data_IF_312281425769
#
_entry.id   IF_312281425769
#
_cell.length_a   1.000
_cell.length_b   1.000
_cell.length_c   1.000
_cell.angle_alpha   90.00
_cell.angle_beta   90.00
_cell.angle_gamma   90.00
#
_symmetry.space_group_name_H-M   'P 1'
#
loop_
_entity.id
_entity.type
_entity.pdbx_description
1 polymer ?
#
# COMPACT_ATOMS: atom_id res chain seq x y z
N UNK A 1 38.54 -38.04 -27.35
CA UNK A 1 37.00 -38.42 -26.84
C UNK A 1 36.01 -37.75 -26.38
N UNK A 2 35.10 -37.41 -27.48
CA UNK A 2 33.79 -36.84 -26.50
C UNK A 2 33.18 -36.45 -28.06
N UNK A 3 32.27 -37.39 -28.03
CA UNK A 3 31.33 -37.14 -29.37
C UNK A 3 30.04 -38.49 -29.52
N UNK A 4 29.71 -38.97 -28.15
CA UNK A 4 28.61 -40.13 -27.64
C UNK A 4 26.92 -39.48 -27.63
N UNK A 5 26.83 -38.13 -27.82
CA UNK A 5 25.78 -37.63 -27.97
C UNK A 5 24.88 -37.70 -29.35
N UNK A 6 24.30 -38.42 -29.42
CA UNK A 6 22.69 -38.63 -30.35
C UNK A 6 22.12 -37.73 -30.82
N UNK A 7 21.72 -36.45 -29.73
CA UNK A 7 20.82 -35.30 -30.05
C UNK A 7 19.03 -36.26 -29.35
N UNK A 8 19.36 -37.14 -29.07
CA UNK A 8 18.05 -37.62 -28.34
C UNK A 8 17.80 -37.09 -27.45
N UNK A 9 16.66 -36.46 -27.71
CA UNK A 9 15.64 -35.38 -26.70
C UNK A 9 14.78 -36.35 -25.89
N UNK A 10 14.47 -37.49 -27.10
CA UNK A 10 13.07 -37.99 -26.13
C UNK A 10 13.69 -38.68 -24.41
N UNK A 11 14.73 -39.08 -24.16
CA UNK A 11 15.05 -39.43 -22.60
C UNK A 11 14.75 -38.40 -22.08
N UNK A 12 14.22 -37.28 -22.49
CA UNK A 12 13.30 -35.84 -21.75
C UNK A 12 11.94 -36.28 -21.70
N UNK A 13 11.18 -36.76 -22.61
CA UNK A 13 10.18 -36.54 -22.49
C UNK A 13 9.88 -37.13 -21.37
N UNK A 14 10.25 -37.92 -20.34
CA UNK A 14 9.01 -38.74 -19.39
C UNK A 14 9.17 -37.68 -18.05
N UNK A 15 10.00 -36.92 -18.19
CA UNK A 15 9.98 -36.21 -17.19
C UNK A 15 9.64 -34.51 -17.66
N UNK A 16 8.96 -34.16 -18.75
CA UNK A 16 8.01 -33.16 -19.42
C UNK A 16 6.92 -32.77 -18.97
N UNK A 17 5.93 -33.54 -18.40
CA UNK A 17 4.78 -33.45 -17.35
C UNK A 17 4.94 -32.99 -16.45
N UNK A 18 5.75 -33.48 -15.80
CA UNK A 18 6.71 -33.37 -14.21
C UNK A 18 7.03 -32.17 -13.95
N UNK A 19 7.84 -31.13 -15.34
CA UNK A 19 8.61 -29.86 -15.39
C UNK A 19 7.33 -29.29 -15.37
N UNK A 20 5.97 -29.13 -16.05
CA UNK A 20 4.68 -28.25 -16.70
C UNK A 20 3.75 -28.80 -14.97
N UNK A 21 3.75 -29.76 -14.63
CA UNK A 21 3.12 -30.09 -13.61
C UNK A 21 4.01 -28.97 -12.31
N UNK A 22 4.94 -28.96 -12.30
CA UNK A 22 6.14 -28.07 -11.37
C UNK A 22 5.88 -26.54 -11.61
N UNK A 23 5.76 -26.26 -13.09
CA UNK A 23 5.77 -24.60 -13.81
C UNK A 23 4.33 -24.55 -12.86
N UNK A 24 3.11 -25.19 -12.99
CA UNK A 24 1.78 -24.82 -12.83
C UNK A 24 1.35 -24.50 -11.32
N UNK A 25 1.96 -25.68 -10.70
CA UNK A 25 2.45 -25.50 -9.15
C UNK A 25 3.14 -24.26 -8.94
N UNK A 26 3.99 -23.89 -9.23
CA UNK A 26 4.95 -22.21 -9.15
C UNK A 26 4.38 -21.09 -9.09
N UNK A 27 3.23 -21.39 -10.59
CA UNK A 27 2.81 -19.74 -10.90
C UNK A 27 1.01 -19.85 -10.06
N UNK A 28 0.45 -21.14 -9.98
CA UNK A 28 -0.49 -21.29 -8.35
C UNK A 28 -0.17 -20.42 -7.48
N UNK A 29 1.81 -20.49 -6.49
CA UNK A 29 1.78 -20.45 -5.46
C UNK A 29 2.33 -19.11 -5.70
N UNK A 30 2.87 -18.56 -6.80
CA UNK A 30 3.29 -17.10 -6.93
C UNK A 30 2.27 -16.65 -6.80
N UNK A 31 0.87 -16.89 -7.89
CA UNK A 31 -0.02 -16.06 -7.87
C UNK A 31 -0.53 -15.71 -6.30
N UNK A 32 -0.58 -16.33 -5.90
CA UNK A 32 -0.88 -16.63 -4.07
C UNK A 32 -0.48 -16.10 -3.53
N UNK A 33 0.71 -15.95 -3.00
CA UNK A 33 1.98 -14.93 -2.72
C UNK A 33 1.57 -13.97 -2.81
N UNK A 34 1.49 -13.30 -4.44
CA UNK A 34 1.42 -11.86 -5.31
C UNK A 34 -0.12 -11.29 -4.55
N UNK A 35 -0.71 -12.19 -3.86
CA UNK A 35 -2.54 -11.80 -3.57
C UNK A 35 -2.00 -11.39 -1.99
N UNK A 36 -1.59 -12.31 -1.44
CA UNK A 36 -1.76 -12.22 0.15
C UNK A 36 -0.36 -10.63 0.28
N UNK A 37 0.93 -10.75 -0.47
CA UNK A 37 1.91 -9.75 -0.20
C UNK A 37 0.06 -8.41 -0.38
N UNK A 38 -0.69 -8.51 -1.42
CA UNK A 38 -1.22 -7.09 -1.79
C UNK A 38 -2.35 -6.85 -0.55
N UNK A 39 -2.77 -7.95 -0.08
CA UNK A 39 -3.27 -7.39 1.41
C UNK A 39 -2.90 -7.19 2.27
N UNK A 40 -1.46 -7.66 2.50
CA UNK A 40 -0.77 -7.20 3.96
C UNK A 40 -0.25 -5.81 3.57
N UNK A 41 -0.05 -5.35 2.01
CA UNK A 41 -0.36 -3.88 2.23
C UNK A 41 -0.85 -3.14 2.04
N UNK A 42 -2.55 -3.34 1.68
CA UNK A 42 -3.90 -2.84 1.71
C UNK A 42 -3.75 -2.93 3.25
N UNK A 43 -3.80 -3.62 4.44
CA UNK A 43 -3.31 -3.58 5.73
C UNK A 43 -2.75 -2.73 6.19
N UNK A 44 -1.69 -2.45 5.89
CA UNK A 44 -0.57 -1.53 6.67
C UNK A 44 -1.06 -0.48 6.12
N UNK A 45 -1.31 0.35 4.81
CA UNK A 45 -2.28 1.99 4.44
C UNK A 45 -3.02 2.04 5.15
N UNK A 46 -4.01 0.64 5.74
CA UNK A 46 -5.56 1.17 6.48
C UNK A 46 -5.14 1.39 8.12
N UNK A 47 -4.10 0.38 8.62
CA UNK A 47 -3.46 0.87 9.95
C UNK A 47 -2.88 2.24 10.26
N UNK A 48 -2.01 2.51 9.29
CA UNK A 48 -1.39 4.01 8.89
C UNK A 48 -2.55 5.45 8.91
N UNK A 49 -3.68 5.03 8.03
CA UNK A 49 -4.59 5.65 7.89
C UNK A 49 -5.82 6.25 9.26
N UNK A 50 -5.73 4.54 9.88
CA UNK A 50 -6.36 4.72 11.31
C UNK A 50 -5.52 5.66 12.45
N UNK A 51 -4.28 5.56 12.61
CA UNK A 51 -3.52 5.85 13.16
C UNK A 51 -3.12 7.43 13.04
N UNK A 52 -3.12 8.03 11.71
CA UNK A 52 -3.48 9.48 11.44
C UNK A 52 -5.04 9.72 11.91
N UNK A 53 -5.69 9.00 11.58
CA UNK A 53 -7.41 9.81 12.01
C UNK A 53 -7.29 10.19 13.65
N UNK A 54 -6.80 8.80 14.34
CA UNK A 54 -6.21 8.88 15.82
C UNK A 54 -5.49 10.24 16.30
N UNK A 55 -4.29 10.78 15.37
CA UNK A 55 -4.10 11.70 15.83
C UNK A 55 -4.48 13.01 15.79
N UNK A 56 -5.66 12.94 14.44
CA UNK A 56 -6.62 14.27 14.17
C UNK A 56 -7.25 14.30 15.04
N UNK A 57 -8.25 13.30 15.93
CA UNK A 57 -9.02 13.18 16.39
C UNK A 57 -8.34 13.63 17.90
N UNK A 58 -7.45 12.87 18.63
CA UNK A 58 -7.04 13.07 19.81
C UNK A 58 -5.67 14.03 20.12
N UNK A 59 -5.35 14.59 18.93
CA UNK A 59 -3.87 15.28 18.92
C UNK A 59 -4.31 16.83 18.47
N UNK A 60 -5.40 17.36 18.21
CA UNK A 60 -5.71 18.45 17.46
C UNK A 60 -6.97 18.64 17.83
N UNK A 61 -7.17 20.40 18.20
CA UNK A 61 -8.12 21.20 18.47
C UNK A 61 -9.29 21.35 17.30
N UNK A 62 -10.45 21.38 17.36
CA UNK A 62 -11.14 21.64 16.77
C UNK A 62 -11.35 22.00 15.36
N UNK A 63 -10.65 23.13 15.28
CA UNK A 63 -10.34 24.38 14.50
C UNK A 63 -9.20 24.05 13.56
N UNK A 64 -7.94 23.45 14.02
CA UNK A 64 -7.25 22.92 13.16
C UNK A 64 -7.84 21.41 12.60
N UNK A 65 -8.47 20.52 13.22
CA UNK A 65 -9.07 19.11 12.87
C UNK A 65 -9.81 19.55 11.23
N UNK A 66 -10.63 20.73 11.51
CA UNK A 66 -11.83 20.68 10.62
C UNK A 66 -10.69 21.43 9.38
N UNK A 67 -9.79 21.48 9.39
CA UNK A 67 -9.14 22.80 8.33
C UNK A 67 -8.21 21.09 7.63
N UNK A 68 -7.76 20.28 8.50
CA UNK A 68 -7.08 19.40 8.12
C UNK A 68 -8.00 18.49 7.07
N UNK A 69 -9.32 17.92 7.93
CA UNK A 69 -10.60 17.19 7.25
C UNK A 69 -11.09 18.10 5.91
N UNK A 70 -10.96 19.06 6.08
CA UNK A 70 -11.39 20.03 4.45
C UNK A 70 -10.51 20.10 3.56
N UNK A 71 -9.01 20.20 3.86
CA UNK A 71 -7.72 20.19 3.02
C UNK A 71 -7.92 18.49 2.50
N UNK A 72 -7.72 17.50 3.23
CA UNK A 72 -7.48 16.41 3.21
C UNK A 72 -8.86 15.93 2.12
N UNK A 73 -10.28 16.49 2.10
CA UNK A 73 -11.10 16.30 1.27
C UNK A 73 -10.95 16.87 0.11
N UNK A 74 -10.51 17.77 0.38
CA UNK A 74 -10.29 18.63 -1.40
C UNK A 74 -9.23 17.92 -2.58
N UNK A 75 -7.79 17.69 -1.43
CA UNK A 75 -7.31 16.95 -1.99
C UNK A 75 -7.86 15.28 -2.44
N UNK A 76 -8.41 14.62 -1.79
CA UNK A 76 -9.27 13.41 -2.63
C UNK A 76 -9.95 13.79 -3.72
N UNK A 77 -10.83 14.85 -3.55
CA UNK A 77 -11.71 15.52 -4.75
C UNK A 77 -10.41 15.01 -5.80
N UNK A 78 -9.77 16.10 -5.90
CA UNK A 78 -8.44 16.21 -6.48
C UNK A 78 -8.55 14.63 -7.17
N UNK A 79 -7.77 14.08 -6.44
CA UNK A 79 -7.53 12.77 -6.67
C UNK A 79 -8.52 11.76 -7.63
N UNK A 80 -10.17 11.76 -7.34
CA UNK A 80 -11.12 11.21 -7.60
C UNK A 80 -10.56 12.12 -9.47
N UNK A 81 -10.63 13.24 -9.74
CA UNK A 81 -11.11 13.79 -10.85
C UNK A 81 -9.37 13.19 -11.61
N UNK A 82 -8.50 12.30 -11.24
CA UNK A 82 -7.44 11.98 -12.38
C UNK A 82 -7.47 11.09 -13.19
N UNK A 83 -7.00 11.10 -14.40
CA UNK A 83 -7.58 10.47 -15.08
C UNK A 83 -7.38 8.61 -15.00
N UNK A 84 -6.40 8.35 -14.45
CA UNK A 84 -5.75 7.20 -13.54
C UNK A 84 -7.17 6.48 -12.44
N UNK A 85 -7.80 7.44 -12.05
CA UNK A 85 -9.42 7.26 -10.98
C UNK A 85 -10.09 6.74 -12.02
N UNK A 86 -10.46 7.32 -12.85
CA UNK A 86 -11.54 7.49 -14.19
C UNK A 86 -11.54 5.87 -14.55
N UNK A 87 -10.58 5.38 -15.14
CA UNK A 87 -10.17 4.48 -16.17
C UNK A 87 -10.07 3.01 -14.76
N UNK A 88 -10.40 3.41 -13.86
CA UNK A 88 -9.92 1.88 -12.83
C UNK A 88 -11.01 1.93 -11.37
N UNK A 89 -12.50 1.23 -12.04
CA UNK A 89 -13.72 1.37 -10.82
C UNK A 89 -13.08 0.59 -9.56
N UNK A 90 -12.23 -0.02 -8.99
CA UNK A 90 -11.52 -0.75 -8.19
C UNK A 90 -11.02 0.27 -7.30
N UNK A 91 -10.45 1.79 -7.61
CA UNK A 91 -9.69 3.12 -6.59
C UNK A 91 -11.20 3.07 -6.16
N UNK A 92 -12.35 3.31 -6.71
CA UNK A 92 -13.33 3.61 -5.82
C UNK A 92 -14.04 2.91 -4.33
N UNK A 93 -13.22 1.73 -4.46
CA UNK A 93 -12.86 0.95 -3.34
C UNK A 93 -12.23 2.02 -1.84
N UNK A 94 -11.38 2.57 -2.30
CA UNK A 94 -10.74 3.45 -1.42
C UNK A 94 -11.59 4.46 -1.40
N UNK A 95 -12.05 4.82 0.22
CA UNK A 95 -13.28 5.79 0.25
C UNK A 95 -12.57 6.58 1.37
N UNK A 96 -13.61 7.94 1.05
CA UNK A 96 -12.87 8.78 2.25
C UNK A 96 -13.71 9.92 2.72
N UNK A 97 -14.49 9.87 3.80
CA UNK A 97 -15.43 11.07 4.51
C UNK A 97 -15.03 11.70 5.58
N UNK A 98 -15.83 12.65 5.63
CA UNK A 98 -15.08 13.81 6.99
C UNK A 98 -15.59 12.85 8.44
N UNK A 99 -16.43 12.36 7.90
CA UNK A 99 -17.53 11.46 9.14
C UNK A 99 -16.52 10.07 9.54
N UNK A 100 -16.64 9.60 8.45
CA UNK A 100 -15.97 7.77 8.38
C UNK A 100 -14.34 7.87 8.25
N UNK A 101 -13.70 9.27 8.14
CA UNK A 101 -12.08 9.07 7.47
C UNK A 101 -11.91 7.59 6.48
N UNK A 102 -10.79 7.84 6.05
CA UNK A 102 -10.41 6.66 5.09
C UNK A 102 -10.34 5.14 5.29
N UNK A 103 -11.23 4.73 4.28
CA UNK A 103 -11.20 3.27 4.27
C UNK A 103 -11.19 2.49 2.83
N UNK A 104 -10.65 1.39 3.32
CA UNK A 104 -10.39 0.46 2.09
C UNK A 104 -10.72 -0.68 2.24
N UNK A 105 -12.16 -0.98 1.36
CA UNK A 105 -12.68 -2.37 1.46
C UNK A 105 -12.54 -3.17 0.45
N UNK A 106 -12.87 -4.39 0.33
CA UNK A 106 -12.68 -5.14 -0.79
C UNK A 106 -12.10 -4.82 -1.56
N UNK A 107 -10.81 -4.52 -2.47
CA UNK A 107 -10.60 -4.31 -3.75
C UNK A 107 -10.47 -5.90 -4.09
N UNK A 108 -11.09 -5.66 -5.38
CA UNK A 108 -10.85 -6.92 -6.14
C UNK A 108 -9.21 -7.39 -6.97
N UNK A 109 -8.65 -8.24 -6.43
CA UNK A 109 -7.21 -8.49 -6.58
C UNK A 109 -6.80 -9.22 -7.86
N UNK A 110 -8.30 -10.08 -8.72
CA UNK A 110 -7.95 -10.32 -9.66
C UNK A 110 -7.93 -9.88 -10.52
N UNK A 111 -8.80 -8.75 -10.56
CA UNK A 111 -9.46 -8.00 -11.61
C UNK A 111 -8.17 -6.71 -11.84
N UNK A 112 -7.72 -6.41 -10.75
CA UNK A 112 -6.98 -5.16 -10.37
C UNK A 112 -5.60 -4.76 -10.93
N UNK A 113 -5.59 -3.54 -11.40
CA UNK A 113 -3.88 -3.14 -11.48
C UNK A 113 -3.22 -2.70 -9.95
N UNK A 114 -2.88 -3.97 -9.63
CA UNK A 114 -2.04 -3.98 -8.06
C UNK A 114 -1.04 -2.59 -7.80
N UNK A 115 -0.35 -2.46 -8.91
CA UNK A 115 0.93 -1.06 -9.18
C UNK A 115 0.33 -0.01 -8.47
N UNK A 116 -1.04 0.07 -9.36
CA UNK A 116 -1.93 1.31 -9.54
C UNK A 116 -2.34 1.56 -8.20
N UNK A 117 -2.94 1.15 -7.42
CA UNK A 117 -3.27 0.99 -6.35
C UNK A 117 -2.66 1.17 -5.23
N UNK A 118 -1.51 0.55 -5.27
CA UNK A 118 -0.18 1.20 -4.24
C UNK A 118 0.00 2.13 -4.73
N UNK A 119 -0.06 2.86 -5.86
CA UNK A 119 0.77 4.24 -5.78
C UNK A 119 -0.49 5.12 -5.56
N UNK A 120 -1.58 4.78 -5.97
CA UNK A 120 -2.81 5.85 -5.30
C UNK A 120 -2.66 5.82 -4.20
N UNK A 121 -2.45 4.59 -3.05
CA UNK A 121 -2.04 4.71 -1.79
C UNK A 121 -1.37 5.40 -0.83
N UNK A 122 0.11 5.37 -2.15
CA UNK A 122 1.30 5.96 -1.75
C UNK A 122 1.08 7.80 -1.55
N UNK A 123 0.50 8.02 -2.98
CA UNK A 123 -0.31 9.13 -3.19
C UNK A 123 -0.87 10.21 -2.32
N UNK A 124 -2.05 9.12 -2.15
CA UNK A 124 -3.43 9.59 -0.85
C UNK A 124 -2.12 9.67 0.72
N UNK A 125 -1.79 8.79 0.76
CA UNK A 125 -0.81 9.06 2.54
C UNK A 125 -0.06 10.13 2.36
N UNK A 126 0.65 10.42 1.04
CA UNK A 126 1.58 11.57 1.04
C UNK A 126 0.18 13.02 1.62
N UNK A 127 -0.47 13.15 0.27
CA UNK A 127 -1.24 14.23 0.69
C UNK A 127 -1.53 14.79 2.49
N UNK A 128 -2.30 13.32 2.76
CA UNK A 128 -2.78 13.59 4.12
C UNK A 128 -1.60 14.33 4.99
N UNK A 129 0.13 13.39 4.78
CA UNK A 129 1.11 14.03 5.61
C UNK A 129 1.57 15.37 5.66
N UNK A 130 1.55 15.75 4.15
CA UNK A 130 1.77 17.48 3.79
C UNK A 130 0.28 18.11 4.48
N UNK A 131 -0.64 18.05 4.60
CA UNK A 131 -1.67 18.46 4.85
C UNK A 131 -1.64 18.46 6.52
N UNK A 132 -1.19 17.86 7.32
CA UNK A 132 -1.03 17.58 8.61
C UNK A 132 0.43 18.88 8.64
N UNK A 133 1.31 18.23 8.24
CA UNK A 133 2.74 19.27 8.12
C UNK A 133 2.17 20.68 8.16
N UNK A 134 1.78 20.91 6.93
CA UNK A 134 0.79 22.20 7.10
C UNK A 134 0.30 23.09 7.48
N UNK A 135 -0.79 22.35 8.11
CA UNK A 135 -1.67 22.61 9.29
C UNK A 135 -0.79 23.07 10.43
N UNK A 136 -0.16 22.43 10.91
CA UNK A 136 0.88 21.94 12.53
C UNK A 136 2.15 22.65 12.21
N UNK A 137 2.79 22.22 11.26
CA UNK A 137 4.38 22.45 11.30
C UNK A 137 4.84 21.22 11.65
N UNK A 138 5.96 20.81 11.68
CA UNK A 138 6.70 19.88 10.86
C UNK A 138 6.81 18.80 12.71
N UNK A 139 7.61 20.06 13.28
CA UNK A 139 7.94 19.57 15.13
C UNK A 139 6.61 19.39 15.94
N UNK A 140 5.37 19.66 15.16
CA UNK A 140 4.58 18.99 15.92
C UNK A 140 3.94 17.82 15.79
N UNK A 141 4.09 17.53 14.11
CA UNK A 141 3.72 16.40 13.45
C UNK A 141 4.35 14.95 14.13
N UNK A 142 5.65 15.30 14.10
CA UNK A 142 6.82 14.32 14.80
C UNK A 142 6.46 13.66 16.11
N UNK A 143 5.91 15.23 16.75
CA UNK A 143 5.70 14.72 18.19
C UNK A 143 4.41 14.04 18.23
N UNK A 144 3.03 14.20 17.58
CA UNK A 144 1.80 13.77 17.35
C UNK A 144 2.03 12.25 16.65
N UNK A 145 3.20 11.97 15.71
CA UNK A 145 2.97 10.72 15.24
C UNK A 145 4.01 9.72 16.53
N UNK A 146 4.50 10.12 17.16
CA UNK A 146 5.38 9.31 17.92
C UNK A 146 4.17 9.10 19.49
N UNK A 147 3.20 10.28 19.63
CA UNK A 147 2.68 9.84 20.81
C UNK A 147 1.17 9.49 20.34
N UNK A 148 0.66 9.03 18.97
CA UNK A 148 0.14 7.69 18.59
C UNK A 148 0.76 6.41 18.24
N UNK A 149 2.00 6.10 18.53
CA UNK A 149 2.75 5.26 18.29
C UNK A 149 3.20 5.01 16.88
N UNK A 150 2.59 6.06 15.89
CA UNK A 150 3.23 5.73 14.69
C UNK A 150 4.33 4.73 14.89
N UNK A 151 5.75 5.01 14.57
CA UNK A 151 6.53 5.23 14.79
C UNK A 151 7.28 3.43 15.06
N UNK A 152 6.50 3.27 16.62
CA UNK A 152 6.77 2.18 17.10
C UNK A 152 6.15 0.51 15.98
N UNK A 153 5.00 1.53 15.59
CA UNK A 153 4.21 0.39 14.53
C UNK A 153 5.07 0.15 13.24
N UNK A 154 5.64 1.40 12.33
CA UNK A 154 6.69 1.22 12.10
C UNK A 154 7.96 -0.37 11.91
N UNK A 155 8.15 0.36 13.03
CA UNK A 155 9.53 -0.65 13.67
C UNK A 155 9.17 -1.94 14.20
N UNK A 156 8.05 -2.12 14.86
CA UNK A 156 7.38 -3.11 14.98
C UNK A 156 7.49 -4.37 13.49
N UNK A 157 6.76 -3.39 12.63
CA UNK A 157 6.36 -4.28 11.33
C UNK A 157 7.79 -3.68 10.44
N UNK A 158 8.59 -3.48 11.00
CA UNK A 158 10.38 -3.45 10.02
C UNK A 158 10.04 -4.37 8.69
N UNK A 159 9.90 -5.82 8.93
CA UNK A 159 10.24 -7.05 8.30
C UNK A 159 9.65 -6.99 7.34
N UNK A 160 8.25 -7.18 7.78
CA UNK A 160 7.15 -6.89 6.50
C UNK A 160 7.36 -5.75 5.36
N UNK A 161 7.50 -4.48 5.99
CA UNK A 161 7.41 -3.54 5.15
C UNK A 161 8.65 -3.29 4.03
N UNK A 162 10.22 -4.32 4.83
CA UNK A 162 10.85 -4.48 3.71
C UNK A 162 10.27 -5.47 2.43
N UNK A 163 9.86 -6.59 3.08
CA UNK A 163 9.18 -7.33 1.95
C UNK A 163 8.47 -6.78 0.92
N UNK A 164 7.30 -6.00 1.84
CA UNK A 164 6.31 -5.08 0.54
C UNK A 164 7.43 -3.86 0.12
N UNK A 165 8.14 -3.84 -0.07
CA UNK A 165 8.95 -2.69 0.15
C UNK A 165 8.29 -1.08 -0.29
N UNK A 166 7.75 -1.10 1.44
CA UNK A 166 6.80 0.03 1.73
C UNK A 166 8.10 0.52 2.84
N UNK A 167 9.27 0.38 3.31
CA UNK A 167 10.00 0.45 4.58
C UNK A 167 10.83 1.91 3.80
N UNK A 168 10.94 2.00 3.23
CA UNK A 168 12.16 3.64 2.63
C UNK A 168 10.95 4.24 2.34
N UNK A 169 9.86 4.54 1.93
CA UNK A 169 8.66 5.13 1.20
C UNK A 169 7.88 6.00 2.74
N UNK A 170 7.69 4.77 3.93
CA UNK A 170 7.22 5.23 4.71
C UNK A 170 8.36 6.16 5.38
N UNK A 171 8.93 5.45 5.76
CA UNK A 171 10.36 6.31 6.33
C UNK A 171 10.64 7.84 6.20
N UNK A 172 10.77 7.65 4.48
CA UNK A 172 10.91 8.88 3.93
C UNK A 172 9.42 10.25 4.20
N UNK A 173 8.70 9.89 4.21
CA UNK A 173 7.29 10.64 3.96
C UNK A 173 7.12 10.66 5.43
N UNK A 174 7.49 10.13 6.69
CA UNK A 174 6.79 10.71 8.18
C UNK A 174 8.30 11.49 8.63
N UNK A 175 9.46 11.16 8.33
CA UNK A 175 10.52 11.18 8.97
C UNK A 175 11.41 12.52 8.01
N UNK A 176 11.25 12.25 7.20
CA UNK A 176 12.06 13.57 6.55
C UNK A 176 11.59 14.54 5.20
N UNK A 177 10.24 14.34 4.89
CA UNK A 177 9.11 15.29 4.73
C UNK A 177 8.53 15.49 5.67
#
# INVERSE_FOLDING_TARGET
KGHNWDGNINIFLPFLQLIEDYYSQWEEVETLTQVADFFDILGVFQNIFIMLGKVIENRMYARSRKEVLNLVAEKYNIFKKQEDYQKMPELSNISFSKESWFNIIDINLIKCDKEMVIRSLKYLLTQVVTVLKDVKGDNLCLKYFREEDLYGYIFNNMDLLKDLNLNKFLLELLLLL
#
